data_IF_428914193915
#
_entry.id   IF_428914193915
#
_cell.length_a   1.000
_cell.length_b   1.000
_cell.length_c   1.000
_cell.angle_alpha   90.00
_cell.angle_beta   90.00
_cell.angle_gamma   90.00
#
_symmetry.space_group_name_H-M   'P 1'
#
loop_
_entity.id
_entity.type
_entity.pdbx_description
1 polymer ?
#
# COMPACT_ATOMS: atom_id res chain seq x y z
N UNK A 1 98.72 22.42 15.19
CA UNK A 1 98.92 20.75 15.02
C UNK A 1 98.60 19.98 13.51
N UNK A 2 99.15 20.01 12.73
CA UNK A 2 99.03 19.19 11.49
C UNK A 2 98.41 17.94 12.04
N UNK A 3 97.53 17.25 11.87
CA UNK A 3 97.02 16.25 11.99
C UNK A 3 97.43 14.36 11.51
N UNK A 4 98.16 14.69 9.94
CA UNK A 4 98.66 13.91 9.21
C UNK A 4 99.48 13.79 8.51
N UNK A 5 100.69 13.15 9.01
CA UNK A 5 102.29 13.62 8.44
C UNK A 5 102.35 13.48 7.08
N UNK A 6 101.58 13.87 5.82
CA UNK A 6 101.92 13.70 4.78
C UNK A 6 101.43 15.00 4.16
N UNK A 7 102.49 15.62 3.07
CA UNK A 7 101.88 16.90 2.54
C UNK A 7 101.00 17.00 1.32
N UNK A 8 99.80 17.28 2.14
CA UNK A 8 98.58 17.28 1.45
C UNK A 8 98.10 18.59 0.94
N UNK A 9 98.94 19.54 0.59
CA UNK A 9 98.89 20.99 0.11
C UNK A 9 97.74 22.12 1.40
N UNK A 10 97.01 22.85 0.79
CA UNK A 10 95.90 23.58 1.90
C UNK A 10 94.97 22.46 2.46
N UNK A 11 94.96 21.73 1.98
CA UNK A 11 93.69 20.65 2.47
C UNK A 11 93.91 19.46 3.46
N UNK A 12 95.14 19.97 4.66
CA UNK A 12 95.24 19.42 5.75
C UNK A 12 94.59 19.78 6.89
N UNK A 13 93.80 19.21 6.96
CA UNK A 13 92.52 19.83 8.28
C UNK A 13 93.46 20.26 9.64
N UNK A 14 93.18 21.31 9.88
CA UNK A 14 93.63 22.11 11.56
C UNK A 14 92.56 21.05 12.52
N UNK A 15 93.17 20.65 13.57
CA UNK A 15 92.58 19.82 14.77
C UNK A 15 91.66 20.62 15.19
N UNK A 16 91.68 21.91 15.50
CA UNK A 16 90.94 23.00 15.73
C UNK A 16 89.24 23.11 15.04
N UNK A 17 89.58 22.77 13.30
CA UNK A 17 88.85 23.00 12.59
C UNK A 17 87.62 21.79 12.60
N UNK A 18 88.78 20.68 12.64
CA UNK A 18 87.95 19.63 12.81
C UNK A 18 86.84 19.54 14.42
N UNK A 19 87.38 20.26 15.94
CA UNK A 19 86.33 19.97 16.61
C UNK A 19 85.33 21.00 16.31
N UNK A 20 85.41 22.26 16.20
CA UNK A 20 84.53 22.78 15.65
C UNK A 20 83.10 22.50 14.74
N UNK A 21 83.98 21.71 13.78
CA UNK A 21 82.60 21.31 12.44
C UNK A 21 82.19 19.98 13.57
N UNK A 22 82.72 19.28 14.24
CA UNK A 22 82.47 18.06 14.73
C UNK A 22 81.33 18.63 15.84
N UNK A 23 81.42 19.87 16.29
CA UNK A 23 80.71 20.60 17.62
C UNK A 23 78.97 21.06 17.06
N UNK A 24 79.54 21.44 16.04
CA UNK A 24 78.65 21.87 15.21
C UNK A 24 77.48 20.87 14.60
N UNK A 25 78.15 19.90 13.98
CA UNK A 25 77.38 19.01 13.30
C UNK A 25 76.68 17.94 14.87
N UNK A 26 77.38 17.69 15.89
CA UNK A 26 76.35 17.11 17.11
C UNK A 26 75.33 18.50 17.48
N UNK A 27 75.79 19.36 17.40
CA UNK A 27 74.09 19.80 17.98
C UNK A 27 72.80 20.19 16.48
N UNK A 28 73.63 20.21 15.36
CA UNK A 28 72.45 20.10 14.55
C UNK A 28 72.14 18.29 14.55
N UNK A 29 72.82 17.47 14.69
CA UNK A 29 72.31 15.79 14.83
C UNK A 29 71.08 15.52 15.97
N UNK A 30 71.62 16.90 17.18
CA UNK A 30 70.91 16.76 18.05
C UNK A 30 69.30 17.05 18.29
N UNK A 31 69.59 18.55 17.22
CA UNK A 31 68.00 19.06 16.96
C UNK A 31 67.58 18.10 16.15
N UNK A 32 68.13 18.11 15.15
CA UNK A 32 67.12 17.12 14.26
C UNK A 32 66.57 15.84 14.46
N UNK A 33 67.50 15.08 15.38
CA UNK A 33 66.63 14.11 15.67
C UNK A 33 65.87 14.29 17.16
N UNK A 34 65.41 15.51 17.67
CA UNK A 34 64.58 15.81 18.39
C UNK A 34 63.10 16.50 17.76
N UNK A 35 63.51 17.04 16.71
CA UNK A 35 62.75 17.81 15.66
C UNK A 35 61.67 16.35 15.05
N UNK A 36 62.23 15.58 14.29
CA UNK A 36 62.10 14.36 13.70
C UNK A 36 60.74 13.62 14.27
N UNK A 37 60.81 13.12 15.98
CA UNK A 37 59.54 12.67 16.13
C UNK A 37 58.62 13.66 16.69
N UNK A 38 59.30 15.01 16.92
CA UNK A 38 57.35 15.76 16.62
C UNK A 38 56.74 15.61 15.37
N UNK A 39 57.25 15.33 14.39
CA UNK A 39 56.93 15.66 13.32
C UNK A 39 56.55 14.23 12.73
N UNK A 40 57.10 13.38 12.90
CA UNK A 40 55.96 11.54 12.62
C UNK A 40 54.86 11.76 13.23
N UNK A 41 55.18 12.23 14.71
CA UNK A 41 53.89 12.23 15.31
C UNK A 41 52.62 13.19 14.93
N UNK A 42 52.91 14.32 14.52
CA UNK A 42 51.78 15.17 13.95
C UNK A 42 51.48 14.38 12.48
N UNK A 43 52.30 13.80 11.73
CA UNK A 43 51.95 13.16 10.52
C UNK A 43 50.84 11.74 10.65
N UNK A 44 51.34 11.15 11.78
CA UNK A 44 50.54 9.53 12.16
C UNK A 44 48.84 10.26 13.05
N UNK A 45 49.03 11.08 13.82
CA UNK A 45 47.70 11.94 14.54
C UNK A 45 47.24 12.13 13.30
N UNK A 46 47.45 13.10 12.05
CA UNK A 46 46.83 13.19 10.81
C UNK A 46 46.28 12.13 10.00
N UNK A 47 46.87 10.92 9.92
CA UNK A 47 46.73 9.70 8.93
C UNK A 47 45.39 8.73 10.09
N UNK A 48 45.36 8.92 11.30
CA UNK A 48 45.09 8.38 11.97
C UNK A 48 43.20 9.13 12.02
N UNK A 49 43.64 10.29 12.15
CA UNK A 49 42.55 11.42 11.92
C UNK A 49 41.47 10.86 10.68
N UNK A 50 41.89 11.22 9.41
CA UNK A 50 41.75 10.55 8.03
C UNK A 50 40.95 9.27 7.75
N UNK A 51 41.97 8.53 8.82
CA UNK A 51 41.32 7.56 8.21
C UNK A 51 40.36 6.95 9.23
N UNK A 52 40.19 7.41 10.50
CA UNK A 52 39.44 7.26 11.24
C UNK A 52 38.42 7.99 10.93
N UNK A 53 38.26 9.17 10.43
CA UNK A 53 37.16 9.68 9.74
C UNK A 53 36.95 8.98 8.55
N UNK A 54 37.43 8.44 7.60
CA UNK A 54 37.15 7.93 6.16
C UNK A 54 36.40 6.92 6.84
N UNK A 55 36.90 6.15 7.67
CA UNK A 55 36.17 4.35 7.98
C UNK A 55 34.86 5.21 8.78
N UNK A 56 34.54 5.56 9.08
CA UNK A 56 33.18 6.51 9.96
C UNK A 56 32.49 6.45 9.18
N UNK A 57 33.08 7.32 7.89
CA UNK A 57 32.21 7.55 6.99
C UNK A 57 31.72 6.62 5.60
N UNK A 58 32.38 5.63 5.59
CA UNK A 58 32.09 4.61 4.95
C UNK A 58 30.88 3.79 5.76
N UNK A 59 31.70 3.53 6.79
CA UNK A 59 30.55 2.91 8.15
C UNK A 59 29.13 3.82 8.16
N UNK A 60 28.80 4.69 7.89
CA UNK A 60 27.72 6.08 7.95
C UNK A 60 27.27 5.50 6.60
N UNK A 61 27.79 5.37 5.27
CA UNK A 61 27.22 5.20 3.93
C UNK A 61 26.69 3.88 3.60
N UNK A 62 27.41 2.73 4.67
CA UNK A 62 27.25 1.04 4.34
C UNK A 62 25.77 1.12 4.69
N UNK A 63 25.75 1.88 6.30
CA UNK A 63 24.38 1.54 7.31
C UNK A 63 23.08 2.07 6.36
N UNK A 64 24.01 3.40 5.75
CA UNK A 64 22.53 4.04 5.16
C UNK A 64 21.54 3.61 4.01
N UNK A 65 22.96 3.11 3.04
CA UNK A 65 22.69 2.02 1.74
C UNK A 65 21.92 0.65 2.31
N UNK A 66 22.21 -0.26 3.40
CA UNK A 66 21.56 -1.04 4.10
C UNK A 66 20.15 -0.76 4.03
N UNK A 67 20.15 0.20 4.64
CA UNK A 67 18.28 1.11 5.06
C UNK A 67 17.20 1.19 4.22
N UNK A 68 18.02 1.93 3.43
CA UNK A 68 17.30 2.38 2.12
C UNK A 68 17.12 0.87 1.14
N UNK A 69 18.12 0.23 1.04
CA UNK A 69 17.94 -1.28 0.86
C UNK A 69 16.59 -2.09 1.21
N UNK A 70 16.63 -2.18 2.73
CA UNK A 70 15.06 -2.66 3.47
C UNK A 70 14.46 -1.72 3.30
N UNK A 71 14.02 -0.41 2.98
CA UNK A 71 13.23 0.34 2.83
C UNK A 71 12.27 -0.19 1.30
N UNK A 72 13.62 -0.05 0.81
CA UNK A 72 12.66 -0.37 -0.60
C UNK A 72 12.18 -1.78 -1.14
N UNK A 73 12.78 -3.12 -0.40
CA UNK A 73 12.14 -3.75 0.05
C UNK A 73 10.77 -4.07 0.50
N UNK A 74 10.96 -3.22 1.86
CA UNK A 74 9.31 -3.19 2.10
C UNK A 74 8.44 -2.24 1.46
N UNK A 75 8.57 -1.49 0.91
CA UNK A 75 7.92 -0.71 -0.35
C UNK A 75 7.45 -1.90 -1.37
N UNK A 76 8.11 -2.80 -1.90
CA UNK A 76 7.61 -3.39 -3.09
C UNK A 76 7.73 -4.53 -2.36
N UNK A 77 7.18 -5.05 -0.84
CA UNK A 77 6.17 -5.99 -0.31
C UNK A 77 5.03 -5.14 -0.35
N UNK A 78 5.05 -3.77 0.56
CA UNK A 78 3.54 -3.51 0.62
C UNK A 78 2.84 -3.31 -0.49
N UNK A 79 3.50 -2.60 -1.84
CA UNK A 79 2.70 -2.79 -3.38
C UNK A 79 2.11 -3.83 -3.45
N UNK A 80 3.05 -5.08 -3.40
CA UNK A 80 2.68 -6.71 -3.74
C UNK A 80 1.39 -6.69 -2.95
N UNK A 81 1.56 -6.56 -1.79
CA UNK A 81 0.05 -7.04 -0.56
C UNK A 81 -0.89 -5.95 -1.46
N UNK A 82 -1.01 -5.02 -1.15
CA UNK A 82 -1.60 -4.06 -1.58
C UNK A 82 -2.57 -4.07 -3.26
N UNK A 83 -1.64 -5.21 -3.97
CA UNK A 83 -2.28 -5.33 -5.63
C UNK A 83 -2.89 -6.69 -5.01
N UNK A 84 -2.38 -7.59 -4.23
CA UNK A 84 -3.51 -8.88 -3.39
C UNK A 84 -4.53 -7.99 -3.31
N UNK A 85 -4.38 -7.75 -2.27
CA UNK A 85 -5.68 -6.94 -1.72
C UNK A 85 -6.79 -6.77 -2.19
N UNK A 86 -6.64 -5.44 -3.31
CA UNK A 86 -7.26 -5.29 -4.65
C UNK A 86 -8.00 -6.17 -5.19
N UNK A 87 -7.18 -7.14 -5.88
CA UNK A 87 -7.72 -8.45 -6.05
C UNK A 87 -8.59 -9.15 -5.72
N UNK A 88 -8.49 -9.65 -4.86
CA UNK A 88 -9.31 -10.04 -3.71
C UNK A 88 -10.36 -9.25 -3.31
N UNK A 89 -10.23 -7.86 -3.42
CA UNK A 89 -11.80 -7.29 -2.70
C UNK A 89 -12.59 -6.97 -4.54
N UNK A 90 -11.75 -7.12 -5.15
CA UNK A 90 -12.34 -7.21 -6.68
C UNK A 90 -13.28 -8.14 -6.88
N UNK A 91 -12.74 -9.76 -6.66
CA UNK A 91 -13.36 -10.97 -6.98
C UNK A 91 -14.38 -10.78 -6.03
N UNK A 92 -13.79 -10.87 -4.63
CA UNK A 92 -15.25 -10.90 -3.15
C UNK A 92 -16.32 -10.44 -3.99
N UNK A 93 -16.06 -8.57 -4.44
CA UNK A 93 -17.34 -7.99 -4.69
C UNK A 93 -18.14 -8.46 -6.08
N UNK A 94 -17.18 -8.39 -7.21
CA UNK A 94 -17.87 -9.38 -8.23
C UNK A 94 -18.30 -10.52 -7.72
N UNK A 95 -18.33 -11.23 -6.94
CA UNK A 95 -19.47 -12.81 -6.04
C UNK A 95 -19.77 -12.18 -5.59
N UNK A 96 -20.26 -11.21 -4.54
CA UNK A 96 -21.31 -10.70 -3.60
C UNK A 96 -22.16 -10.15 -4.67
N UNK A 97 -22.05 -8.88 -6.13
CA UNK A 97 -22.96 -8.71 -6.89
C UNK A 97 -23.77 -9.56 -7.33
N UNK A 98 -22.61 -10.60 -7.96
CA UNK A 98 -23.71 -12.14 -8.63
C UNK A 98 -24.56 -12.51 -7.74
N UNK A 99 -24.38 -12.93 -6.27
CA UNK A 99 -25.40 -13.40 -5.47
C UNK A 99 -26.88 -12.66 -5.13
N UNK A 100 -26.30 -11.29 -4.67
CA UNK A 100 -27.03 -10.35 -4.75
C UNK A 100 -28.06 -10.34 -5.79
N UNK A 101 -27.50 -10.34 -7.22
CA UNK A 101 -28.70 -10.05 -8.16
C UNK A 101 -28.85 -11.95 -8.05
N UNK A 102 -28.55 -12.56 -8.10
CA UNK A 102 -29.41 -13.66 -7.89
C UNK A 102 -30.40 -14.01 -6.84
N UNK A 103 -30.18 -14.17 -5.79
CA UNK A 103 -30.97 -13.15 -4.70
C UNK A 103 -32.17 -12.69 -5.12
N UNK A 104 -31.67 -11.21 -5.61
CA UNK A 104 -33.50 -10.52 -6.07
C UNK A 104 -33.95 -11.04 -7.63
N UNK A 105 -33.58 -12.14 -7.73
CA UNK A 105 -33.89 -12.59 -9.20
C UNK A 105 -34.80 -13.57 -8.66
N UNK A 106 -34.64 -14.84 -7.50
CA UNK A 106 -35.66 -15.14 -6.63
C UNK A 106 -36.62 -14.83 -5.96
N UNK A 107 -36.39 -13.53 -5.22
CA UNK A 107 -37.05 -13.13 -4.37
C UNK A 107 -38.16 -12.60 -5.79
N UNK A 108 -38.08 -11.80 -6.89
CA UNK A 108 -38.81 -11.26 -7.86
C UNK A 108 -39.80 -12.55 -8.20
N UNK A 109 -39.21 -13.59 -8.22
CA UNK A 109 -39.80 -14.61 -8.94
C UNK A 109 -40.83 -15.61 -7.94
N UNK A 110 -40.43 -15.21 -6.40
CA UNK A 110 -41.51 -15.80 -5.68
C UNK A 110 -42.60 -14.96 -5.38
N UNK A 111 -42.31 -13.50 -5.69
CA UNK A 111 -42.91 -12.56 -5.21
C UNK A 111 -44.53 -12.31 -6.96
N UNK A 112 -43.97 -12.56 -7.94
CA UNK A 112 -44.45 -12.83 -9.11
C UNK A 112 -45.49 -13.99 -8.84
N UNK A 113 -44.88 -14.95 -8.07
CA UNK A 113 -45.48 -16.17 -7.94
C UNK A 113 -47.17 -15.82 -7.55
N UNK A 114 -46.56 -15.53 -5.85
CA UNK A 114 -47.76 -15.35 -5.12
C UNK A 114 -48.31 -14.25 -5.36
N UNK A 115 -48.33 -13.35 -6.17
CA UNK A 115 -49.20 -12.25 -7.23
C UNK A 115 -50.19 -13.16 -7.78
N UNK A 116 -49.79 -14.04 -8.79
CA UNK A 116 -50.74 -14.83 -9.55
C UNK A 116 -51.50 -15.34 -9.27
N UNK A 117 -50.92 -16.43 -7.90
CA UNK A 117 -51.88 -17.23 -7.20
C UNK A 117 -53.03 -15.94 -6.50
N UNK A 118 -53.09 -15.15 -5.96
CA UNK A 118 -53.73 -14.19 -5.09
C UNK A 118 -54.42 -13.88 -6.01
N UNK A 119 -54.27 -13.35 -7.62
CA UNK A 119 -54.98 -12.68 -8.09
C UNK A 119 -56.06 -13.89 -9.15
N UNK A 120 -55.46 -15.17 -8.94
CA UNK A 120 -55.90 -16.77 -9.17
C UNK A 120 -57.26 -16.63 -8.24
N UNK A 121 -56.99 -16.40 -6.96
CA UNK A 121 -57.60 -16.61 -6.18
C UNK A 121 -59.12 -15.46 -5.89
N UNK A 122 -58.98 -14.58 -6.35
CA UNK A 122 -59.49 -13.01 -6.34
C UNK A 122 -60.58 -13.38 -7.71
N UNK A 123 -60.02 -13.59 -8.48
CA UNK A 123 -60.95 -13.73 -9.69
C UNK A 123 -61.91 -15.08 -9.69
N UNK A 124 -61.49 -16.20 -8.96
CA UNK A 124 -61.94 -17.07 -8.27
C UNK A 124 -63.28 -16.58 -7.34
N UNK A 125 -62.88 -15.73 -6.25
CA UNK A 125 -64.01 -15.27 -5.55
C UNK A 125 -65.07 -14.28 -6.21
N UNK A 126 -64.33 -13.35 -7.20
CA UNK A 126 -65.03 -12.43 -8.05
C UNK A 126 -66.13 -13.44 -8.62
N UNK A 127 -65.51 -14.34 -9.77
CA UNK A 127 -67.02 -14.88 -10.84
C UNK A 127 -67.87 -15.36 -9.84
N UNK A 128 -67.63 -16.19 -8.31
CA UNK A 128 -68.54 -17.00 -7.24
C UNK A 128 -69.59 -15.35 -7.27
N UNK A 129 -68.99 -14.46 -6.46
CA UNK A 129 -70.01 -13.36 -6.30
C UNK A 129 -70.91 -12.74 -7.14
N UNK A 130 -70.47 -12.47 -8.61
CA UNK A 130 -71.33 -12.26 -9.57
C UNK A 130 -72.33 -13.56 -10.32
N UNK A 131 -72.00 -14.58 -9.79
CA UNK A 131 -72.81 -15.84 -9.90
C UNK A 131 -74.10 -15.41 -9.15
N UNK A 132 -74.08 -15.05 -7.90
CA UNK A 132 -75.04 -14.60 -7.21
C UNK A 132 -75.91 -13.28 -7.16
N UNK A 133 -75.24 -12.26 -7.30
CA UNK A 133 -75.46 -11.33 -8.06
C UNK A 133 -76.23 -11.10 -9.08
N UNK A 134 -75.93 -11.81 -10.30
CA UNK A 134 -76.94 -12.14 -11.21
C UNK A 134 -77.98 -12.84 -11.22
N UNK A 135 -77.94 -14.19 -10.34
CA UNK A 135 -79.22 -15.16 -9.96
C UNK A 135 -79.99 -14.05 -9.57
N UNK A 136 -79.62 -13.20 -8.38
CA UNK A 136 -80.96 -11.76 -7.99
C UNK A 136 -81.30 -11.03 -8.73
N UNK A 137 -80.24 -10.42 -9.12
CA UNK A 137 -80.99 -9.56 -10.91
C UNK A 137 -81.93 -10.54 -11.33
N UNK A 138 -81.62 -11.54 -11.83
CA UNK A 138 -82.66 -12.36 -12.87
C UNK A 138 -84.01 -12.74 -12.13
N UNK A 139 -84.09 -13.28 -10.81
CA UNK A 139 -85.22 -13.08 -10.01
C UNK A 139 -85.81 -12.39 -10.15
N UNK A 140 -85.47 -11.10 -9.56
CA UNK A 140 -86.04 -9.62 -9.38
C UNK A 140 -86.56 -9.56 -10.68
N UNK A 141 -85.95 -9.05 -11.85
CA UNK A 141 -86.36 -9.19 -13.00
C UNK A 141 -87.66 -10.18 -13.63
N UNK A 142 -87.71 -11.71 -13.00
CA UNK A 142 -88.34 -12.52 -13.13
C UNK A 142 -89.99 -12.23 -12.53
N UNK A 143 -89.81 -11.69 -11.16
CA UNK A 143 -90.92 -11.20 -10.35
C UNK A 143 -91.38 -9.83 -11.08
N UNK A 144 -90.99 -9.19 -11.54
CA UNK A 144 -91.64 -7.63 -12.17
C UNK A 144 -92.25 -8.40 -13.30
N UNK A 145 -91.79 -9.33 -14.21
CA UNK A 145 -92.46 -9.48 -15.27
C UNK A 145 -93.38 -10.51 -14.85
N UNK A 146 -93.80 -11.29 -13.75
CA UNK A 146 -94.85 -12.11 -13.58
C UNK A 146 -96.11 -11.29 -12.74
N UNK A 147 -95.43 -10.31 -12.46
CA UNK A 147 -95.97 -9.04 -11.28
C UNK A 147 -96.86 -8.64 -12.04
N UNK A 148 -96.16 -8.31 -13.14
CA UNK A 148 -97.42 -7.24 -14.27
C UNK A 148 -98.13 -8.09 -15.17
N UNK A 149 -99.09 -8.65 -14.49
CA UNK A 149 -100.09 -9.56 -15.41
C UNK A 149 -100.78 -8.27 -16.16
N UNK A 150 -100.97 -8.42 -17.50
CA UNK A 150 -101.75 -7.57 -18.69
C UNK A 150 -102.81 -7.60 -17.96
N UNK A 151 -103.47 -6.55 -17.61
CA UNK A 151 -104.90 -6.62 -17.86
C UNK A 151 -105.54 -6.22 -19.32
N UNK A 152 -105.90 -7.57 -19.55
CA UNK A 152 -106.88 -7.49 -20.74
C UNK A 152 -108.16 -7.64 -20.31
N UNK A 153 -109.10 -6.69 -20.53
CA UNK A 153 -110.71 -6.69 -20.49
C UNK A 153 -111.01 -7.77 -21.60
N UNK A 154 -111.65 -8.61 -21.46
CA UNK A 154 -112.55 -9.48 -22.81
C UNK A 154 -113.86 -9.33 -22.18
N UNK A 155 -114.79 -8.20 -22.77
CA UNK A 155 -116.46 -8.35 -22.13
C UNK A 155 -116.64 -9.59 -22.22
N UNK A 156 -117.24 -10.28 -21.56
CA UNK A 156 -118.88 -11.33 -21.65
C UNK A 156 -120.06 -10.90 -22.03
N UNK A 157 -120.50 -10.68 -23.22
CA UNK A 157 -121.44 -10.30 -23.90
C UNK A 157 -122.27 -11.86 -24.06
N UNK A 158 -123.90 -11.55 -23.56
CA UNK A 158 -124.42 -12.89 -23.74
C UNK A 158 -124.38 -14.21 -23.07
#
# INVERSE_FOLDING_TARGET
MELIPYPIGPLNPKVQDLGYALALFAFIYVFVARVLPRMNRALELRDDAINGAKERAEAVRARAESERLGAEALLAEARHEAARIRQQALEQGSALIAEARAEGQRERDAVVADGRARIESECAAADAELRMSVSELASELASRIVGERIAAPVEQSN
#
